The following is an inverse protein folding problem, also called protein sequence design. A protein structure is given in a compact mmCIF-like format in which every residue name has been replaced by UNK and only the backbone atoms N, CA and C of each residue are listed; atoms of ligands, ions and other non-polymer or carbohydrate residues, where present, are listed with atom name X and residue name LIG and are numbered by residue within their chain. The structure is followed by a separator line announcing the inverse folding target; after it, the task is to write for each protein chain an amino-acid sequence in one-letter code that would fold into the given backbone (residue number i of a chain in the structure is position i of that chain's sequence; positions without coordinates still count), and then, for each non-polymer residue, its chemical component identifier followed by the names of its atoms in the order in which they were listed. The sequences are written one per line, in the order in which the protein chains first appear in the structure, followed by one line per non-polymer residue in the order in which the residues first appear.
data_IF_033582399938
#
_entry.id   IF_033582399938
#
_cell.length_a   1.000
_cell.length_b   1.000
_cell.length_c   1.000
_cell.angle_alpha   90.00
_cell.angle_beta   90.00
_cell.angle_gamma   90.00
#
_symmetry.space_group_name_H-M   'P 1'
#
loop_
_entity.id
_entity.type
_entity.pdbx_description
1 polymer ?
#
# COMPACT_ATOMS: atom_id res chain seq x y z
N UNK A 1 20.94 -16.64 44.80
CA UNK A 1 19.55 -16.47 43.56
C UNK A 1 18.99 -15.49 43.50
N UNK A 2 19.01 -14.70 42.34
CA UNK A 2 18.25 -13.30 41.59
C UNK A 2 17.88 -13.87 40.82
N UNK A 3 16.46 -13.53 40.98
CA UNK A 3 15.55 -13.52 39.86
C UNK A 3 15.46 -12.23 39.27
N UNK A 4 16.12 -12.48 37.78
CA UNK A 4 15.49 -11.66 36.90
C UNK A 4 14.02 -11.54 36.41
N UNK A 5 13.25 -10.70 36.78
CA UNK A 5 11.73 -10.37 36.30
C UNK A 5 12.15 -9.58 34.86
N UNK A 6 11.28 -10.06 33.87
CA UNK A 6 11.30 -9.79 32.38
C UNK A 6 10.05 -8.61 32.63
N UNK A 7 10.45 -7.39 32.36
CA UNK A 7 9.90 -6.22 32.22
C UNK A 7 9.82 -5.78 30.65
N UNK A 8 9.41 -6.66 29.81
CA UNK A 8 9.20 -5.69 28.47
C UNK A 8 7.56 -6.28 27.91
N UNK A 9 6.95 -5.69 28.30
CA UNK A 9 5.30 -5.78 27.35
C UNK A 9 4.24 -4.65 27.64
N UNK A 10 4.81 -3.48 27.95
CA UNK A 10 3.31 -2.47 28.22
C UNK A 10 3.58 -1.02 28.18
N UNK A 11 4.05 -0.78 27.32
CA UNK A 11 4.47 0.53 26.31
C UNK A 11 3.43 0.92 25.09
N UNK A 12 3.10 0.24 24.09
CA UNK A 12 2.36 -0.03 22.91
C UNK A 12 0.92 0.30 23.23
N UNK A 13 0.17 0.12 23.53
CA UNK A 13 -1.38 0.12 23.99
C UNK A 13 -2.02 1.29 23.94
N UNK A 14 -1.42 2.68 24.33
CA UNK A 14 -1.49 3.91 24.75
C UNK A 14 -2.01 4.60 23.47
N UNK A 15 -1.77 5.00 22.15
CA UNK A 15 -1.02 5.28 21.14
C UNK A 15 -2.13 5.26 19.42
N UNK A 16 -3.27 4.37 20.41
CA UNK A 16 -4.48 4.51 19.34
C UNK A 16 -6.16 4.68 20.05
N UNK A 17 -5.89 5.81 20.92
CA UNK A 17 -7.10 6.35 21.77
C UNK A 17 -7.36 7.37 21.43
N UNK A 18 -6.74 8.37 20.95
CA UNK A 18 -7.13 10.03 20.34
C UNK A 18 -7.82 9.98 19.46
N UNK A 19 -9.22 10.23 20.05
CA UNK A 19 -10.83 10.43 18.98
C UNK A 19 -10.44 12.02 18.39
N UNK A 20 -10.20 12.21 17.34
CA UNK A 20 -10.56 13.26 16.75
C UNK A 20 -11.81 13.62 17.46
N UNK A 21 -12.10 15.12 18.33
CA UNK A 21 -13.18 15.52 18.37
C UNK A 21 -13.43 16.40 17.08
N UNK A 22 -14.61 16.78 16.50
CA UNK A 22 -15.10 17.54 15.69
C UNK A 22 -14.44 18.50 16.20
N UNK A 23 -14.20 19.77 14.83
CA UNK A 23 -14.44 21.16 15.24
C UNK A 23 -16.06 21.60 15.23
N UNK A 24 -16.72 22.63 16.04
CA UNK A 24 -17.67 23.40 15.90
C UNK A 24 -17.39 24.38 15.41
N UNK A 25 -18.59 24.63 14.29
CA UNK A 25 -18.77 25.59 13.69
C UNK A 25 -18.59 26.79 13.96
N UNK A 26 -17.67 27.89 13.99
CA UNK A 26 -17.88 29.03 14.50
C UNK A 26 -18.37 30.29 13.11
N UNK A 27 -19.24 30.78 12.39
CA UNK A 27 -19.12 31.67 11.89
C UNK A 27 -18.35 33.18 12.17
N UNK A 28 -17.46 33.11 11.52
CA UNK A 28 -17.09 35.10 11.08
C UNK A 28 -16.80 35.15 10.18
N UNK A 29 -16.90 36.61 9.49
CA UNK A 29 -16.76 36.77 8.39
C UNK A 29 -15.91 37.46 7.86
N UNK A 30 -15.44 37.06 6.58
CA UNK A 30 -14.73 38.04 5.31
C UNK A 30 -13.96 39.52 5.54
N UNK A 31 -12.72 38.51 5.50
CA UNK A 31 -11.63 39.84 4.14
C UNK A 31 -10.88 38.25 3.30
N UNK A 32 -11.06 38.93 1.84
CA UNK A 32 -9.95 38.22 0.78
C UNK A 32 -9.02 38.38 0.69
N UNK A 33 -8.02 37.74 0.65
CA UNK A 33 -6.84 37.37 0.08
C UNK A 33 -6.64 36.60 -1.07
N UNK A 34 -6.53 36.88 -2.08
CA UNK A 34 -6.53 36.15 -3.37
C UNK A 34 -4.73 35.06 -2.82
N UNK A 35 -4.70 34.23 -2.85
CA UNK A 35 -3.98 33.35 -2.77
C UNK A 35 -3.86 32.83 -4.21
N UNK A 36 -3.15 33.02 -5.24
CA UNK A 36 -2.27 32.44 -6.23
C UNK A 36 -1.79 31.14 -6.32
N UNK A 37 -2.59 30.05 -7.14
CA UNK A 37 -2.83 28.90 -6.99
C UNK A 37 -1.62 28.56 -7.31
N UNK A 38 -0.45 28.28 -6.92
CA UNK A 38 1.06 27.98 -8.10
C UNK A 38 0.75 26.65 -8.59
N UNK A 39 0.94 26.64 -9.54
CA UNK A 39 0.61 25.38 -10.65
C UNK A 39 2.02 24.73 -10.94
N UNK A 40 1.67 23.40 -9.89
CA UNK A 40 2.41 22.27 -10.24
C UNK A 40 3.11 22.38 -11.34
N UNK A 41 4.13 22.57 -12.25
CA UNK A 41 5.05 22.20 -13.09
C UNK A 41 4.70 20.87 -13.31
N UNK A 42 4.20 20.33 -14.64
CA UNK A 42 4.53 19.00 -15.01
C UNK A 42 6.12 18.54 -14.91
N UNK A 43 6.23 17.41 -14.50
CA UNK A 43 7.63 16.89 -14.56
C UNK A 43 7.91 16.51 -15.60
N UNK A 44 9.27 17.08 -15.83
CA UNK A 44 10.03 16.65 -17.11
C UNK A 44 10.16 15.32 -17.71
N UNK A 45 10.61 14.89 -18.25
CA UNK A 45 10.54 13.59 -19.11
C UNK A 45 11.79 13.48 -18.45
N UNK A 46 12.64 13.95 -17.89
CA UNK A 46 13.78 13.64 -17.19
C UNK A 46 13.97 12.58 -16.01
N UNK A 47 12.45 13.50 -15.48
CA UNK A 47 12.32 12.37 -14.04
C UNK A 47 11.58 11.25 -13.91
N UNK A 48 11.34 10.80 -15.35
CA UNK A 48 10.60 9.61 -15.56
C UNK A 48 11.71 8.65 -16.11
N UNK A 49 12.68 9.26 -16.59
CA UNK A 49 13.85 8.42 -16.78
C UNK A 49 14.78 7.93 -14.95
N UNK A 50 14.56 6.17 -15.10
CA UNK A 50 14.97 5.54 -13.92
C UNK A 50 16.27 6.23 -14.70
N UNK A 51 17.95 6.44 -13.82
CA UNK A 51 18.89 5.53 -14.48
C UNK A 51 19.15 4.87 -14.48
N UNK A 52 18.90 3.77 -15.88
CA UNK A 52 19.13 2.57 -16.29
C UNK A 52 20.95 2.52 -15.77
N UNK A 53 21.41 2.06 -15.49
CA UNK A 53 22.76 2.06 -15.00
C UNK A 53 23.06 1.35 -16.34
N UNK A 54 23.99 1.53 -17.10
CA UNK A 54 24.00 1.16 -18.45
C UNK A 54 24.91 -0.32 -17.72
N UNK A 55 24.62 -1.00 -17.86
CA UNK A 55 25.16 -2.45 -17.76
C UNK A 55 25.13 -2.99 -18.92
N UNK A 56 26.47 -3.55 -19.35
CA UNK A 56 26.64 -4.44 -20.28
C UNK A 56 26.03 -5.65 -20.01
N UNK A 57 25.23 -6.50 -20.85
CA UNK A 57 24.44 -7.62 -20.97
C UNK A 57 25.53 -8.88 -19.93
N UNK A 58 25.90 -9.10 -18.76
CA UNK A 58 26.53 -9.87 -18.28
C UNK A 58 25.88 -11.08 -18.71
N UNK A 59 26.93 -11.72 -19.32
CA UNK A 59 25.78 -13.72 -19.42
C UNK A 59 26.63 -14.67 -18.43
N UNK A 60 26.04 -13.93 -17.39
CA UNK A 60 25.73 -14.63 -15.90
C UNK A 60 24.47 -14.45 -15.88
N UNK A 61 23.65 -15.40 -16.07
CA UNK A 61 22.01 -15.62 -15.61
C UNK A 61 22.53 -16.04 -13.72
N UNK A 62 22.11 -15.09 -13.52
CA UNK A 62 22.00 -14.93 -12.09
C UNK A 62 21.09 -16.14 -11.40
N UNK A 63 21.39 -16.94 -10.80
CA UNK A 63 20.38 -18.08 -10.47
C UNK A 63 19.06 -16.94 -9.51
N UNK A 64 17.36 -17.21 -9.64
CA UNK A 64 16.37 -17.06 -9.18
C UNK A 64 16.65 -16.96 -7.75
N UNK A 65 15.92 -15.94 -7.02
CA UNK A 65 15.92 -16.09 -5.17
C UNK A 65 15.48 -17.24 -5.39
N UNK A 66 15.72 -18.05 -3.59
CA UNK A 66 15.42 -19.05 -2.88
C UNK A 66 15.08 -18.69 -1.84
N UNK A 67 14.06 -19.84 -0.93
CA UNK A 67 13.91 -19.49 0.33
C UNK A 67 15.11 -19.52 1.83
N UNK A 68 16.20 -19.91 1.13
CA UNK A 68 17.51 -19.43 1.64
C UNK A 68 18.28 -17.97 1.70
N UNK A 69 18.27 -17.74 0.15
CA UNK A 69 18.34 -16.40 0.04
C UNK A 69 18.40 -15.56 0.95
N UNK A 70 19.75 -14.78 1.36
CA UNK A 70 19.65 -13.93 2.49
C UNK A 70 19.18 -12.62 1.89
N UNK A 71 18.26 -11.94 2.58
CA UNK A 71 17.41 -10.61 3.01
C UNK A 71 18.10 -9.18 2.43
N UNK A 72 19.91 -9.31 2.76
CA UNK A 72 20.69 -8.35 2.48
C UNK A 72 21.50 -8.69 1.20
N UNK A 73 21.22 -9.84 0.58
CA UNK A 73 21.51 -10.38 -0.90
C UNK A 73 20.99 -9.80 -1.91
N UNK A 74 19.42 -9.42 -1.97
CA UNK A 74 18.47 -9.58 -2.66
C UNK A 74 18.12 -7.38 -2.75
N UNK A 75 18.61 -7.12 -1.01
CA UNK A 75 18.64 -5.59 -1.12
C UNK A 75 19.77 -5.09 -2.19
N UNK A 76 21.17 -5.71 -1.83
CA UNK A 76 22.27 -5.35 -2.28
C UNK A 76 22.36 -5.71 -3.92
N UNK A 77 21.58 -6.66 -4.26
CA UNK A 77 21.61 -7.15 -5.77
C UNK A 77 21.58 -6.04 -6.80
N UNK A 78 22.42 -5.51 -7.77
CA UNK A 78 22.49 -4.45 -8.57
C UNK A 78 21.07 -4.54 -9.33
N UNK A 79 20.53 -5.34 -9.85
CA UNK A 79 19.13 -5.12 -10.45
C UNK A 79 18.11 -4.09 -10.09
N UNK A 80 18.29 -4.31 -9.20
CA UNK A 80 17.28 -3.07 -7.66
C UNK A 80 18.25 -1.89 -7.39
N UNK A 81 19.28 -2.14 -7.83
CA UNK A 81 19.91 -0.25 -7.57
C UNK A 81 19.45 0.50 -6.37
N UNK A 82 19.12 1.65 -6.02
CA UNK A 82 18.56 2.01 -4.50
C UNK A 82 17.42 1.51 -4.09
N UNK A 83 16.55 1.41 -4.74
CA UNK A 83 15.25 1.06 -4.50
C UNK A 83 15.02 -0.63 -3.89
N UNK A 84 15.92 -1.31 -4.01
CA UNK A 84 16.35 -2.63 -3.47
C UNK A 84 16.16 -2.97 -1.80
N UNK A 85 16.65 -1.47 -1.16
CA UNK A 85 16.15 -1.51 0.33
C UNK A 85 14.46 -1.48 0.51
N UNK A 86 13.73 -1.21 -0.41
CA UNK A 86 12.49 -0.62 -0.62
C UNK A 86 11.52 -1.77 -0.49
N UNK A 87 11.95 -2.93 -0.75
CA UNK A 87 11.35 -4.03 -0.67
C UNK A 87 10.73 -4.54 0.11
N UNK A 88 11.69 -4.10 1.39
CA UNK A 88 11.75 -4.75 2.80
C UNK A 88 11.55 -3.30 3.46
N UNK A 89 10.70 -3.36 5.07
CA UNK A 89 11.07 -2.25 5.88
C UNK A 89 12.32 -1.41 5.85
N UNK A 90 12.26 -0.10 6.17
CA UNK A 90 13.30 0.43 5.98
C UNK A 90 14.22 0.71 7.72
N UNK A 91 13.15 0.23 8.49
CA UNK A 91 14.11 0.32 9.57
C UNK A 91 13.77 -0.80 10.15
N UNK A 92 14.39 -1.67 10.26
CA UNK A 92 15.02 -3.47 10.32
C UNK A 92 14.39 -3.48 12.01
N UNK A 93 14.01 -2.78 12.84
CA UNK A 93 12.86 -2.87 13.96
C UNK A 93 12.02 -3.73 13.89
N UNK A 94 11.53 -4.24 12.48
CA UNK A 94 10.26 -3.82 11.98
C UNK A 94 9.92 -5.42 11.48
N UNK A 95 11.43 -6.00 11.10
CA UNK A 95 11.78 -7.57 10.64
C UNK A 95 12.48 -8.03 11.24
N UNK A 96 12.52 -9.32 11.54
CA UNK A 96 13.21 -10.47 11.44
C UNK A 96 13.32 -11.56 10.76
N UNK A 97 15.12 -12.22 10.86
CA UNK A 97 15.33 -13.11 10.04
C UNK A 97 15.84 -12.96 9.02
N UNK A 98 17.22 -14.13 8.65
CA UNK A 98 18.17 -13.80 8.00
C UNK A 98 18.03 -13.83 6.12
N UNK A 99 17.29 -14.74 6.16
CA UNK A 99 16.69 -15.13 4.65
C UNK A 99 15.28 -15.23 4.04
N UNK A 100 14.92 -15.11 3.10
CA UNK A 100 13.63 -15.00 2.38
C UNK A 100 12.66 -15.96 2.84
N UNK A 101 13.24 -17.09 3.31
CA UNK A 101 12.29 -18.22 3.98
C UNK A 101 11.70 -17.40 5.58
N UNK A 102 12.90 -17.03 6.32
CA UNK A 102 12.93 -16.70 7.77
C UNK A 102 12.02 -15.46 8.00
N UNK A 103 11.67 -14.74 6.70
CA UNK A 103 11.01 -13.65 6.72
C UNK A 103 9.73 -12.99 8.25
N UNK A 104 10.14 -12.40 8.53
CA UNK A 104 9.50 -11.83 10.04
C UNK A 104 8.62 -10.80 10.02
N UNK A 105 7.57 -10.10 9.60
CA UNK A 105 7.08 -8.55 10.01
C UNK A 105 6.11 -8.45 11.15
N UNK A 106 6.62 -6.98 12.22
CA UNK A 106 5.60 -7.06 13.02
C UNK A 106 4.54 -6.74 12.70
N UNK A 107 3.33 -7.19 13.60
CA UNK A 107 1.82 -7.55 13.29
C UNK A 107 1.29 -8.54 12.01
N UNK A 108 2.41 -9.25 11.13
CA UNK A 108 1.63 -10.17 10.49
C UNK A 108 2.25 -11.34 10.92
N UNK A 109 1.44 -12.11 10.35
CA UNK A 109 0.49 -13.70 10.67
C UNK A 109 0.92 -14.65 9.88
N UNK A 110 0.66 -14.47 8.72
CA UNK A 110 0.85 -15.79 7.71
C UNK A 110 1.85 -15.34 6.42
N UNK A 111 3.43 -15.25 6.79
CA UNK A 111 3.93 -14.46 5.60
C UNK A 111 4.17 -16.09 5.24
N UNK A 112 4.01 -16.40 3.93
CA UNK A 112 4.42 -17.82 3.17
C UNK A 112 6.20 -17.51 2.62
N UNK A 113 6.56 -17.81 2.78
CA UNK A 113 8.39 -17.83 2.27
C UNK A 113 8.19 -18.33 0.62
N UNK A 114 7.31 -19.02 -0.32
CA UNK A 114 7.22 -18.84 -0.95
C UNK A 114 6.83 -18.04 -2.15
N UNK A 115 5.81 -17.22 -1.46
CA UNK A 115 5.31 -15.86 -2.20
C UNK A 115 6.67 -14.89 -1.90
N UNK A 116 6.72 -14.83 -0.77
CA UNK A 116 7.97 -13.91 -0.77
C UNK A 116 9.13 -14.21 -2.01
N UNK A 117 9.18 -15.44 -2.17
CA UNK A 117 10.36 -15.71 -2.94
C UNK A 117 9.97 -15.34 -4.19
N UNK A 118 8.49 -15.77 -4.84
CA UNK A 118 8.02 -15.37 -6.06
C UNK A 118 8.30 -13.51 -6.54
N UNK A 119 7.89 -13.10 -5.34
CA UNK A 119 7.59 -11.46 -5.58
C UNK A 119 8.78 -10.91 -5.82
N UNK A 120 9.96 -11.34 -5.07
CA UNK A 120 11.34 -10.93 -5.13
C UNK A 120 12.26 -11.21 -7.05
N UNK A 121 11.67 -12.92 -6.98
CA UNK A 121 12.33 -12.83 -8.57
C UNK A 121 10.92 -12.83 -9.67
N UNK A 122 10.25 -12.74 -9.41
CA UNK A 122 9.17 -11.73 -10.16
C UNK A 122 9.50 -9.83 -10.56
N UNK A 123 9.62 -9.25 -10.06
CA UNK A 123 10.45 -8.23 -9.90
C UNK A 123 11.68 -8.23 -10.26
N UNK A 124 12.69 -8.72 -9.98
CA UNK A 124 14.12 -9.17 -10.58
C UNK A 124 13.74 -9.41 -11.97
N UNK A 125 13.05 -10.50 -12.54
CA UNK A 125 12.89 -11.18 -13.93
C UNK A 125 12.46 -9.80 -14.73
N UNK A 126 11.39 -9.67 -14.27
CA UNK A 126 10.82 -7.95 -14.74
C UNK A 126 12.08 -6.82 -14.99
N UNK A 127 12.68 -6.68 -13.44
CA UNK A 127 13.76 -5.57 -14.15
C UNK A 127 15.16 -5.84 -15.16
N UNK A 128 15.25 -7.13 -14.99
CA UNK A 128 16.44 -7.58 -15.64
C UNK A 128 16.30 -7.82 -17.60
N UNK A 129 14.61 -8.10 -17.33
CA UNK A 129 13.98 -7.87 -18.88
C UNK A 129 14.12 -6.50 -19.47
N UNK A 130 14.76 -5.54 -18.43
CA UNK A 130 14.88 -3.55 -18.93
C UNK A 130 13.59 -2.95 -18.55
N UNK A 131 12.30 -3.64 -18.03
CA UNK A 131 11.07 -3.22 -17.47
C UNK A 131 11.23 -2.12 -16.20
N UNK A 132 11.02 -1.37 -16.81
CA UNK A 132 10.94 -0.20 -15.10
C UNK A 132 9.56 -0.75 -13.96
N UNK A 133 10.50 -1.40 -13.13
CA UNK A 133 9.88 -1.93 -11.91
C UNK A 133 9.21 -1.35 -10.58
N UNK A 134 10.45 0.06 -10.65
CA UNK A 134 9.89 1.12 -9.85
C UNK A 134 9.90 2.87 -10.51
N UNK A 135 8.90 3.84 -9.69
CA UNK A 135 8.97 4.67 -9.77
C UNK A 135 9.12 5.66 -8.94
N UNK A 136 9.75 6.85 -9.36
CA UNK A 136 10.13 7.62 -8.06
C UNK A 136 8.51 8.43 -8.20
N UNK A 137 7.85 9.03 -7.26
CA UNK A 137 6.48 9.78 -6.95
C UNK A 137 7.15 11.32 -6.90
N UNK A 138 8.43 11.55 -6.24
CA UNK A 138 9.13 13.07 -6.08
C UNK A 138 10.46 13.05 -6.69
N UNK A 139 10.10 14.72 -6.86
CA UNK A 139 11.42 14.98 -7.96
C UNK A 139 12.42 14.98 -6.70
N UNK A 140 13.90 15.24 -7.63
CA UNK A 140 15.10 15.63 -6.91
C UNK A 140 15.09 16.63 -5.96
N UNK A 141 14.74 17.99 -6.37
CA UNK A 141 14.12 19.11 -5.35
C UNK A 141 13.11 18.77 -4.71
N UNK A 142 12.15 18.31 -4.47
CA UNK A 142 11.24 18.04 -3.51
C UNK A 142 12.07 16.75 -2.42
N UNK A 143 12.50 15.86 -2.86
CA UNK A 143 13.60 14.87 -2.33
C UNK A 143 14.83 15.95 -1.10
N UNK A 144 15.19 16.81 -1.72
CA UNK A 144 16.56 17.79 -1.47
C UNK A 144 16.00 18.44 -0.29
N UNK A 145 14.83 19.08 -0.44
CA UNK A 145 13.83 19.56 0.79
C UNK A 145 13.33 18.90 1.99
N UNK A 146 12.82 17.66 1.73
CA UNK A 146 12.27 16.49 2.79
C UNK A 146 12.95 14.75 2.18
N UNK A 147 14.17 14.84 3.59
CA UNK A 147 14.88 13.12 2.54
C UNK A 147 14.04 12.44 2.50
N UNK A 148 13.14 12.10 3.73
CA UNK A 148 12.57 10.95 3.75
C UNK A 148 11.86 11.06 2.62
N UNK A 149 11.29 11.75 1.73
CA UNK A 149 10.90 11.29 0.47
C UNK A 149 11.43 10.80 -0.69
N UNK A 150 12.78 10.30 -0.33
CA UNK A 150 13.50 9.43 -0.91
C UNK A 150 13.49 7.56 -0.43
N UNK A 151 12.72 7.82 0.38
CA UNK A 151 12.20 6.37 0.60
C UNK A 151 10.75 6.18 0.40
N UNK A 152 10.20 6.61 -0.46
CA UNK A 152 8.85 6.66 -0.94
C UNK A 152 8.75 5.68 -2.69
N UNK A 153 7.63 5.49 -3.22
CA UNK A 153 7.60 5.48 -4.71
C UNK A 153 6.64 4.42 -5.03
N UNK A 154 7.00 3.76 -5.68
CA UNK A 154 5.60 2.87 -6.74
C UNK A 154 6.27 1.85 -7.10
N UNK A 155 6.41 0.39 -6.70
CA UNK A 155 6.31 -0.30 -7.49
C UNK A 155 5.34 -1.00 -8.31
N UNK A 156 5.89 -1.44 -9.91
CA UNK A 156 4.66 -1.57 -10.37
C UNK A 156 4.66 -3.28 -11.27
N UNK A 157 3.66 -3.41 -10.67
CA UNK A 157 3.27 -4.78 -11.08
C UNK A 157 2.22 -5.04 -12.53
N UNK A 158 2.86 -4.79 -13.84
CA UNK A 158 2.12 -4.69 -14.73
C UNK A 158 1.43 -5.73 -15.19
N UNK A 159 -0.08 -5.63 -15.79
CA UNK A 159 -0.88 -6.55 -16.01
C UNK A 159 -1.09 -6.67 -17.74
N UNK A 160 -2.31 -6.42 -17.91
CA UNK A 160 -1.69 -6.12 -19.74
C UNK A 160 -2.56 -4.53 -19.96
N UNK A 161 -1.47 -4.42 -20.67
CA UNK A 161 -1.58 -2.81 -21.36
C UNK A 161 -2.97 -2.37 -21.86
N UNK A 162 -3.16 -0.98 -21.14
CA UNK A 162 -4.54 -0.71 -21.34
C UNK A 162 -5.68 -1.29 -20.28
N UNK A 163 -5.39 -2.11 -19.32
CA UNK A 163 -5.97 -2.27 -18.34
C UNK A 163 -5.56 -1.18 -17.39
N UNK A 164 -7.01 -1.43 -16.28
CA UNK A 164 -7.43 -0.53 -15.34
C UNK A 164 -6.11 -0.99 -14.51
N UNK A 165 -6.22 -0.40 -13.51
CA UNK A 165 -5.25 -0.20 -12.23
C UNK A 165 -5.77 -0.38 -10.93
N UNK A 166 -5.04 -1.11 -10.02
CA UNK A 166 -5.23 -0.89 -8.25
C UNK A 166 -3.97 -0.53 -8.12
N UNK A 167 -4.10 0.20 -6.78
CA UNK A 167 -2.78 0.64 -6.25
C UNK A 167 -3.12 0.03 -4.67
N UNK A 168 -1.94 -0.70 -4.09
CA UNK A 168 -2.44 -1.81 -3.13
C UNK A 168 -1.36 -0.87 -1.89
N UNK A 169 -1.73 -0.90 -0.76
CA UNK A 169 -0.98 0.24 0.49
C UNK A 169 -1.01 -1.10 1.87
N UNK A 170 0.14 -0.93 2.27
CA UNK A 170 0.50 -2.42 3.04
C UNK A 170 0.42 -1.29 4.46
N UNK A 171 -0.37 -2.65 5.02
CA UNK A 171 -0.40 -2.54 7.39
C UNK A 171 1.45 -1.97 7.28
N UNK A 172 1.33 -1.59 8.81
CA UNK A 172 2.96 -1.38 9.76
C UNK A 172 2.25 -0.38 10.55
N UNK A 173 1.18 -0.01 10.85
CA UNK A 173 0.34 0.68 11.63
C UNK A 173 0.97 2.01 11.88
N UNK A 174 1.28 2.33 9.96
CA UNK A 174 2.13 3.94 9.95
C UNK A 174 3.52 4.13 10.38
N UNK A 175 3.84 3.16 11.15
CA UNK A 175 5.62 2.99 11.43
C UNK A 175 6.39 2.53 10.96
N UNK A 176 6.13 1.70 9.43
CA UNK A 176 6.55 1.24 8.79
C UNK A 176 5.27 0.66 7.67
N UNK A 177 6.44 -0.10 6.48
CA UNK A 177 5.45 -0.62 5.14
C UNK A 177 5.77 -1.80 4.95
N UNK A 178 4.74 -2.80 5.40
CA UNK A 178 4.89 -4.20 5.15
C UNK A 178 4.89 -5.24 4.06
N UNK A 179 5.33 -4.42 3.01
CA UNK A 179 4.96 -4.69 1.41
C UNK A 179 5.03 -6.18 1.04
N UNK A 180 6.05 -6.79 1.79
CA UNK A 180 6.34 -8.02 1.50
C UNK A 180 4.95 -9.38 1.55
N UNK A 181 4.77 -8.52 2.94
CA UNK A 181 2.90 -9.16 3.47
C UNK A 181 1.78 -8.99 2.56
N UNK A 182 1.47 -7.85 2.58
CA UNK A 182 0.17 -7.03 2.29
C UNK A 182 0.06 -6.38 0.92
N UNK A 183 1.14 -5.47 0.77
CA UNK A 183 1.05 -4.19 -0.92
C UNK A 183 1.35 -5.33 -2.35
N UNK A 184 2.46 -6.24 -2.14
CA UNK A 184 3.32 -7.06 -3.23
C UNK A 184 2.35 -8.53 -3.84
N UNK A 185 2.16 -8.99 -2.39
CA UNK A 185 1.08 -10.09 -2.96
C UNK A 185 0.16 -10.50 -3.28
N UNK A 186 -0.68 -8.83 -2.84
CA UNK A 186 -1.97 -8.18 -4.29
C UNK A 186 -1.92 -7.92 -5.37
N UNK A 187 -0.92 -7.00 -5.15
CA UNK A 187 -0.23 -6.59 -6.86
C UNK A 187 -0.15 -7.27 -7.45
N UNK A 188 1.08 -8.48 -7.05
CA UNK A 188 0.93 -9.34 -8.01
C UNK A 188 -0.28 -10.50 -8.34
N UNK A 189 -0.85 -10.93 -7.49
CA UNK A 189 -2.33 -11.59 -7.65
C UNK A 189 -3.05 -10.84 -8.53
N UNK A 190 -3.17 -9.57 -8.35
CA UNK A 190 -4.08 -8.60 -9.26
C UNK A 190 -3.54 -8.43 -10.55
N UNK A 191 -2.41 -8.30 -10.91
CA UNK A 191 -1.48 -8.56 -12.02
C UNK A 191 -1.66 -9.57 -12.72
N UNK A 192 -1.39 -10.90 -12.02
CA UNK A 192 -1.91 -11.94 -12.75
C UNK A 192 -2.87 -12.40 -13.43
N UNK A 193 -4.34 -11.65 -13.20
CA UNK A 193 -5.56 -11.48 -13.52
C UNK A 193 -5.59 -10.60 -14.30
N UNK A 194 -4.57 -9.54 -15.02
CA UNK A 194 -4.43 -8.90 -16.23
C UNK A 194 -4.56 -7.32 -15.79
N UNK A 195 -5.12 -6.89 -14.75
CA UNK A 195 -5.15 -5.36 -14.02
C UNK A 195 -3.70 -5.25 -13.67
N UNK A 196 -3.58 -3.75 -14.20
CA UNK A 196 -2.22 -3.19 -13.67
C UNK A 196 -2.66 -2.86 -12.02
N UNK A 197 -0.87 -3.29 -11.31
CA UNK A 197 -1.00 -2.93 -9.97
C UNK A 197 0.02 -2.28 -9.47
N UNK A 198 0.27 -1.03 -8.70
CA UNK A 198 0.59 -0.82 -8.17
C UNK A 198 1.10 -0.70 -6.62
N UNK A 199 2.06 -1.23 -6.02
CA UNK A 199 2.54 -1.05 -4.51
C UNK A 199 2.91 -0.10 -3.86
N UNK A 200 2.48 0.72 -3.13
CA UNK A 200 2.69 2.37 -2.41
C UNK A 200 3.80 1.99 -1.40
N UNK A 201 5.13 2.75 -1.60
CA UNK A 201 6.29 2.66 -0.30
C UNK A 201 5.85 3.90 0.18
N UNK A 202 5.43 4.09 1.50
CA UNK A 202 4.85 5.61 1.99
C UNK A 202 5.88 5.65 3.07
N UNK A 203 5.83 7.16 3.09
CA UNK A 203 6.66 7.65 4.65
C UNK A 203 5.82 7.54 5.90
N UNK A 204 6.53 6.81 6.79
CA UNK A 204 5.80 7.00 8.09
C UNK A 204 4.75 8.15 9.06
N UNK A 205 3.98 7.90 9.59
CA UNK A 205 2.92 8.87 9.80
C UNK A 205 1.12 8.92 8.60
N UNK A 206 0.41 8.20 9.48
CA UNK A 206 -0.84 8.60 9.31
C UNK A 206 -1.27 9.87 7.88
N UNK A 207 -0.64 11.33 8.33
CA UNK A 207 -0.99 12.35 7.00
C UNK A 207 0.05 12.09 6.60
N UNK A 208 1.14 11.73 6.91
CA UNK A 208 1.92 11.62 5.72
C UNK A 208 2.05 10.67 4.53
N UNK A 209 1.79 9.38 4.88
CA UNK A 209 1.07 8.42 4.23
C UNK A 209 -0.03 8.52 3.42
N UNK A 210 -0.66 9.57 4.04
CA UNK A 210 -1.92 9.60 3.00
C UNK A 210 -1.66 10.68 1.65
N UNK A 211 -0.56 11.64 1.88
CA UNK A 211 0.05 12.74 0.99
C UNK A 211 0.69 11.65 0.19
N UNK A 212 1.44 11.14 0.42
CA UNK A 212 2.27 10.11 -0.42
C UNK A 212 1.29 9.17 -1.17
N UNK A 213 0.19 8.38 -0.78
CA UNK A 213 -1.08 8.24 -1.84
C UNK A 213 -1.61 8.74 -2.62
N UNK A 214 -2.09 10.17 -2.07
CA UNK A 214 -1.65 11.40 -2.96
C UNK A 214 -1.26 11.54 -3.97
N UNK A 215 -0.44 11.91 -3.80
CA UNK A 215 1.04 12.23 -4.90
C UNK A 215 1.06 10.97 -6.14
N UNK A 216 0.76 9.40 -5.19
CA UNK A 216 1.02 7.96 -6.15
C UNK A 216 0.01 8.50 -7.19
N UNK A 217 -1.56 8.39 -6.34
CA UNK A 217 -2.54 8.49 -7.63
C UNK A 217 -1.88 9.09 -8.76
N UNK A 218 -1.80 10.51 -8.09
CA UNK A 218 -1.47 11.98 -9.05
C UNK A 218 -0.24 11.58 -10.11
N UNK A 219 0.35 10.80 -9.70
CA UNK A 219 1.34 10.91 -10.56
C UNK A 219 1.41 9.27 -11.70
N UNK A 220 0.25 8.61 -11.26
CA UNK A 220 -0.15 7.86 -11.88
C UNK A 220 -1.08 8.19 -13.43
N UNK A 221 -2.10 9.01 -12.78
CA UNK A 221 -2.89 9.71 -13.67
C UNK A 221 -2.32 10.57 -14.95
N UNK A 222 -0.93 11.58 -14.39
CA UNK A 222 -0.01 12.06 -15.09
C UNK A 222 0.56 11.29 -15.84
N UNK A 223 0.99 9.60 -15.81
CA UNK A 223 1.57 9.19 -16.73
C UNK A 223 1.00 7.92 -16.97
N UNK A 224 -0.32 7.83 -17.34
CA UNK A 224 -1.27 6.79 -17.59
C UNK A 224 -0.38 6.45 -18.98
N UNK A 225 -0.41 7.09 -19.56
CA UNK A 225 -0.21 6.66 -21.35
C UNK A 225 1.07 5.96 -21.53
N UNK A 226 2.38 6.48 -21.22
CA UNK A 226 3.37 5.95 -20.58
C UNK A 226 2.91 4.61 -19.58
N UNK A 227 2.81 4.74 -18.63
CA UNK A 227 2.11 3.57 -17.68
C UNK A 227 1.61 2.62 -18.67
N UNK A 228 0.86 3.08 -19.51
CA UNK A 228 0.04 1.80 -20.33
C UNK A 228 -1.52 1.21 -19.37
N UNK A 229 -1.82 2.51 -18.76
CA UNK A 229 -2.99 1.83 -17.59
C UNK A 229 -4.38 3.10 -17.98
N UNK A 230 -5.25 2.52 -17.84
CA UNK A 230 -7.02 3.13 -18.09
C UNK A 230 -6.43 3.26 -16.68
N UNK A 231 -7.19 4.87 -16.25
CA UNK A 231 -7.73 5.45 -15.61
C UNK A 231 -8.86 5.39 -15.05
N UNK A 232 -10.17 5.23 -15.64
CA UNK A 232 -11.14 5.01 -15.63
C UNK A 232 -11.17 4.17 -14.72
N UNK A 233 -12.11 3.83 -13.32
CA UNK A 233 -12.75 2.84 -12.69
C UNK A 233 -11.69 2.07 -12.12
N UNK A 234 -10.72 2.74 -11.16
CA UNK A 234 -9.36 2.58 -10.67
C UNK A 234 -9.88 2.30 -9.30
N UNK A 235 -9.32 1.24 -8.83
CA UNK A 235 -9.42 0.48 -7.19
C UNK A 235 -8.31 1.03 -5.92
N UNK A 236 -8.56 1.12 -4.92
CA UNK A 236 -8.01 0.80 -3.91
C UNK A 236 -8.03 0.21 -2.89
N UNK A 237 -6.72 -0.42 -2.99
CA UNK A 237 -6.55 -1.46 -1.76
C UNK A 237 -5.70 -1.59 -0.37
N UNK A 238 -5.76 -2.23 0.60
CA UNK A 238 -4.65 -2.12 1.62
C UNK A 238 -5.27 -2.99 2.71
N UNK A 239 -4.40 -3.63 3.84
CA UNK A 239 -4.16 -3.80 4.80
C UNK A 239 -3.70 -2.89 6.10
N UNK A 240 -4.59 -2.97 7.34
CA UNK A 240 -4.80 -2.47 8.49
C UNK A 240 -4.46 -1.25 8.00
N UNK A 241 -3.26 -0.24 8.46
CA UNK A 241 -3.12 0.63 8.23
C UNK A 241 -3.38 1.48 6.86
N UNK A 242 -2.76 0.85 5.52
CA UNK A 242 -2.92 0.61 4.60
C UNK A 242 -4.58 0.91 3.92
N UNK A 243 -4.86 -0.06 4.51
CA UNK A 243 -6.70 -0.28 4.47
C UNK A 243 -7.60 1.42 4.89
N UNK A 244 -6.64 1.89 6.17
CA UNK A 244 -7.61 3.34 6.29
C UNK A 244 -7.04 4.21 5.43
N UNK A 245 -5.50 4.27 4.45
CA UNK A 245 -5.30 5.01 3.55
C UNK A 245 -6.01 4.85 2.13
N UNK A 246 -6.46 3.65 2.11
CA UNK A 246 -7.40 3.40 1.09
C UNK A 246 -8.86 4.22 1.06
N UNK A 247 -9.82 3.94 2.60
CA UNK A 247 -10.45 4.05 3.10
C UNK A 247 -10.59 6.18 3.16
N UNK A 248 -9.58 6.57 2.83
CA UNK A 248 -10.00 8.15 3.48
C UNK A 248 -9.57 8.93 2.08
N UNK A 249 -8.62 8.14 1.41
CA UNK A 249 -8.23 8.64 0.10
C UNK A 249 -10.10 8.56 -0.95
N UNK A 250 -10.57 7.23 -0.71
CA UNK A 250 -11.41 7.18 -1.19
C UNK A 250 -13.03 8.03 -0.72
N UNK A 251 -13.03 8.07 0.73
CA UNK A 251 -13.85 9.25 1.37
C UNK A 251 -13.64 10.25 0.45
N UNK A 252 -12.90 11.16 1.02
CA UNK A 252 -12.25 12.51 0.44
C UNK A 252 -11.51 12.71 -0.65
N UNK A 253 -11.15 11.81 -1.85
CA UNK A 253 -10.29 12.38 -2.64
C UNK A 253 -8.87 12.59 -2.60
N UNK A 254 -7.66 12.63 -2.96
CA UNK A 254 -6.35 13.10 -3.29
C UNK A 254 -5.90 14.38 -2.99
N UNK A 255 -7.31 15.36 -3.62
CA UNK A 255 -7.11 16.79 -3.36
C UNK A 255 -7.34 17.24 -1.88
N UNK A 256 -7.84 16.28 -0.88
CA UNK A 256 -7.70 16.63 0.07
C UNK A 256 -6.58 15.89 1.57
N UNK A 257 -5.88 15.78 0.82
CA UNK A 257 -4.03 15.23 1.06
C UNK A 257 -2.85 15.98 0.21
N UNK A 258 -3.25 16.75 -0.70
CA UNK A 258 -2.21 17.71 -1.32
C UNK A 258 -1.88 16.74 -2.99
N UNK A 259 -3.19 16.31 -3.25
CA UNK A 259 -2.98 15.90 -4.39
C UNK A 259 -3.83 16.51 -5.49
N UNK A 260 -4.00 16.03 -6.70
CA UNK A 260 -5.14 16.40 -7.50
C UNK A 260 -6.26 16.20 -7.27
N UNK A 261 -7.69 17.01 -7.77
CA UNK A 261 -8.85 17.44 -7.56
C UNK A 261 -9.19 15.99 -9.19
N UNK A 262 -8.75 14.41 -8.77
CA UNK A 262 -9.11 13.28 -9.49
C UNK A 262 -10.47 12.38 -9.25
N UNK A 263 -10.73 11.55 -10.05
CA UNK A 263 -12.22 11.08 -10.17
C UNK A 263 -11.85 10.04 -9.03
N UNK A 264 -13.02 9.97 -7.70
CA UNK A 264 -13.04 8.94 -6.83
C UNK A 264 -12.82 7.42 -7.48
N UNK A 265 -12.30 6.83 -6.88
CA UNK A 265 -12.30 4.82 -7.08
C UNK A 265 -13.47 4.52 -7.17
N UNK A 266 -13.68 3.80 -8.54
CA UNK A 266 -14.59 2.65 -8.27
C UNK A 266 -15.08 1.75 -7.47
N UNK A 267 -13.80 1.13 -6.19
CA UNK A 267 -14.03 0.53 -4.91
C UNK A 267 -12.44 1.16 -4.30
N UNK A 268 -12.91 0.48 -2.79
CA UNK A 268 -11.98 0.52 -2.34
C UNK A 268 -12.25 -0.81 -1.40
N UNK A 269 -11.29 -1.27 -1.06
CA UNK A 269 -10.93 -2.74 -0.90
C UNK A 269 -9.99 -2.55 0.76
N UNK A 270 -10.63 -3.41 1.78
CA UNK A 270 -10.16 -2.69 3.18
C UNK A 270 -9.81 -4.50 3.56
N UNK A 271 -8.84 -4.50 4.68
CA UNK A 271 -8.41 -5.67 4.71
C UNK A 271 -7.96 -5.29 6.67
N UNK A 272 -8.42 -6.49 7.03
CA UNK A 272 -8.43 -6.27 8.81
C UNK A 272 -7.49 -4.53 9.30
N UNK A 273 -8.73 -3.96 9.33
CA UNK A 273 -8.19 -2.53 9.79
C UNK A 273 -9.84 -2.11 10.69
N UNK A 274 -9.46 -1.09 12.20
CA UNK A 274 -10.64 -0.53 12.90
C UNK A 274 -11.07 0.81 12.50
N UNK A 275 -10.59 0.76 11.05
CA UNK A 275 -11.32 2.20 10.56
C UNK A 275 -12.78 2.16 10.56
N UNK A 276 -13.44 3.25 11.61
CA UNK A 276 -14.98 3.61 11.22
C UNK A 276 -15.41 4.79 10.82
N UNK A 277 -14.38 5.72 10.09
CA UNK A 277 -14.88 7.09 9.41
C UNK A 277 -15.86 6.70 8.38
N UNK A 278 -16.36 7.70 7.57
CA UNK A 278 -16.94 7.03 6.45
C UNK A 278 -17.45 8.34 6.27
N UNK A 279 -18.12 8.67 5.19
CA UNK A 279 -19.01 9.72 4.19
C UNK A 279 -19.97 9.56 3.43
N UNK A 280 -21.31 10.20 3.13
CA UNK A 280 -22.10 9.81 1.75
C UNK A 280 -21.27 9.61 0.74
N UNK A 281 -20.39 10.13 0.33
CA UNK A 281 -19.92 10.13 -0.65
C UNK A 281 -18.63 9.05 -0.77
N UNK A 282 -18.79 7.65 0.27
CA UNK A 282 -17.82 6.45 0.29
C UNK A 282 -18.09 6.38 -1.28
N UNK A 283 -16.90 5.43 -1.87
CA UNK A 283 -16.72 4.58 -3.25
C UNK A 283 -17.52 2.78 -3.02
N UNK A 284 -17.91 2.07 -3.34
CA UNK A 284 -18.29 0.92 -3.00
C UNK A 284 -16.94 0.03 -2.49
N UNK A 285 -17.28 -0.21 -1.32
CA UNK A 285 -16.53 -0.80 -0.65
C UNK A 285 -16.97 -2.31 -0.20
N UNK A 286 -15.27 -2.89 -0.33
CA UNK A 286 -15.61 -4.78 -0.07
C UNK A 286 -14.32 -4.78 1.52
N UNK A 287 -14.95 -5.34 2.36
CA UNK A 287 -14.24 -4.97 3.51
C UNK A 287 -13.91 -6.65 4.35
N UNK A 288 -12.75 -7.18 4.39
CA UNK A 288 -12.25 -8.44 5.34
C UNK A 288 -11.08 -8.32 6.65
N UNK A 289 -12.00 -9.59 7.68
CA UNK A 289 -11.13 -9.22 9.08
C UNK A 289 -11.52 -10.44 9.62
N UNK A 290 -10.25 -11.17 10.23
CA UNK A 290 -10.38 -12.39 11.30
C UNK A 290 -10.96 -12.17 12.75
N UNK A 291 -11.84 -12.88 12.82
CA UNK A 291 -12.71 -13.08 14.48
C UNK A 291 -11.47 -12.37 15.69
N UNK A 292 -10.74 -13.29 15.36
CA UNK A 292 -9.77 -13.60 16.72
C UNK A 292 -8.48 -12.39 16.71
N UNK A 293 -8.55 -11.00 15.51
CA UNK A 293 -7.96 -9.97 15.28
C UNK A 293 -7.59 -9.57 16.67
N UNK A 294 -6.87 -9.20 17.10
CA UNK A 294 -6.35 -8.90 18.79
C UNK A 294 -5.96 -6.86 18.35
N UNK A 295 -5.95 -6.57 17.25
CA UNK A 295 -5.76 -5.49 16.76
C UNK A 295 -6.75 -4.24 16.50
N UNK A 296 -7.60 -4.85 15.12
CA UNK A 296 -8.70 -4.69 14.16
C UNK A 296 -9.84 -5.44 15.07
N UNK A 297 -11.01 -4.53 15.46
CA UNK A 297 -11.98 -5.55 15.86
C UNK A 297 -12.57 -5.65 14.87
N UNK A 298 -13.40 -6.62 14.56
CA UNK A 298 -14.19 -6.98 12.96
C UNK A 298 -15.55 -6.53 13.01
N UNK A 299 -15.88 -5.99 14.43
CA UNK A 299 -17.49 -5.65 15.08
C UNK A 299 -17.26 -4.02 14.70
N UNK A 300 -16.41 -3.38 14.74
CA UNK A 300 -16.00 -1.73 14.04
C UNK A 300 -15.75 -2.56 13.04
N UNK A 301 -15.08 -2.93 11.64
CA UNK A 301 -15.45 -2.55 10.31
C UNK A 301 -16.85 -3.36 10.15
N UNK A 302 -17.71 -4.34 10.73
CA UNK A 302 -19.27 -4.90 10.58
C UNK A 302 -20.05 -3.35 10.62
N UNK A 303 -19.53 -2.83 11.56
CA UNK A 303 -20.64 -1.68 11.59
C UNK A 303 -20.50 -0.22 10.58
N UNK A 304 -18.94 0.21 10.25
CA UNK A 304 -18.75 0.62 9.47
C UNK A 304 -19.26 -0.03 8.15
N UNK A 305 -19.37 -1.16 7.51
CA UNK A 305 -19.99 -1.25 6.20
C UNK A 305 -21.37 -1.50 6.47
N UNK A 306 -21.97 -1.74 7.27
CA UNK A 306 -23.50 -1.61 7.76
C UNK A 306 -24.02 -0.12 7.24
N UNK A 307 -23.30 0.54 8.15
CA UNK A 307 -23.38 2.30 7.83
C UNK A 307 -23.79 2.49 6.12
N UNK A 308 -22.77 1.97 5.31
CA UNK A 308 -22.20 2.41 4.01
C UNK A 308 -23.16 1.89 3.07
N UNK A 309 -24.03 0.73 3.70
CA UNK A 309 -25.44 -0.02 3.01
C UNK A 309 -26.73 0.76 3.45
N UNK A 310 -26.68 1.23 4.42
CA UNK A 310 -27.70 1.87 4.94
C UNK A 310 -28.07 3.40 4.30
N UNK A 311 -26.75 4.04 3.69
CA UNK A 311 -26.79 4.87 2.40
C UNK A 311 -27.06 4.41 1.38
N UNK A 312 -26.51 3.18 1.17
CA UNK A 312 -26.95 2.77 -0.46
C UNK A 312 -26.07 2.27 -1.03
N UNK A 313 -24.82 2.40 -0.72
CA UNK A 313 -23.85 2.31 -1.23
C UNK A 313 -23.34 0.77 -0.87
N UNK A 314 -22.90 -0.06 -2.62
CA UNK A 314 -22.52 -1.46 -2.73
C UNK A 314 -21.45 -1.43 -1.65
N UNK A 315 -21.37 -2.78 -0.88
CA UNK A 315 -20.63 -3.04 0.05
C UNK A 315 -20.95 -4.91 0.29
N UNK A 316 -19.32 -5.02 0.59
CA UNK A 316 -19.39 -6.90 0.64
C UNK A 316 -18.05 -6.86 1.59
N UNK A 317 -18.80 -8.03 2.81
CA UNK A 317 -17.79 -7.94 3.91
C UNK A 317 -18.10 -9.27 4.79
N UNK A 318 -16.77 -9.72 4.59
CA UNK A 318 -16.47 -11.18 4.98
C UNK A 318 -15.34 -11.39 6.59
N UNK A 319 -15.93 -12.10 7.58
CA UNK A 319 -14.95 -12.17 9.00
C UNK A 319 -14.84 -13.77 8.88
N UNK A 320 -13.20 -14.06 9.31
CA UNK A 320 -13.20 -15.31 9.13
C UNK A 320 -13.13 -15.72 10.90
N UNK A 321 -13.63 -17.45 11.06
CA UNK A 321 -13.36 -17.48 12.39
C UNK A 321 -12.08 -18.05 12.78
N UNK A 322 -11.45 -17.84 14.04
CA UNK A 322 -10.35 -18.06 14.32
C UNK A 322 -9.26 -17.36 13.74
N UNK A 323 -9.45 -16.24 12.58
CA UNK A 323 -8.22 -15.76 12.05
C UNK A 323 -7.73 -14.42 12.85
N UNK A 324 -6.20 -14.27 13.22
CA UNK A 324 -5.25 -13.09 13.70
C UNK A 324 -5.52 -12.13 12.27
N UNK A 325 -4.86 -11.04 13.12
CA UNK A 325 -4.50 -9.46 12.50
C UNK A 325 -3.41 -10.26 11.25
N UNK A 326 -3.29 -9.60 10.28
CA UNK A 326 -2.26 -9.10 8.99
C UNK A 326 -1.98 -10.92 8.86
N UNK A 327 -2.99 -11.49 7.51
CA UNK A 327 -3.45 -12.82 7.40
C UNK A 327 -2.90 -12.69 6.05
N UNK A 328 -2.25 -11.26 5.01
CA UNK A 328 -1.90 -11.51 3.84
C UNK A 328 -2.96 -12.22 2.87
N UNK A 329 -2.79 -12.74 1.76
CA UNK A 329 -3.32 -13.74 1.23
C UNK A 329 -4.21 -14.98 1.46
N UNK A 330 -4.06 -14.61 2.75
CA UNK A 330 -4.41 -16.08 3.72
C UNK A 330 -4.44 -17.37 3.16
N UNK A 331 -3.48 -17.41 2.17
CA UNK A 331 -3.02 -18.83 1.80
C UNK A 331 -3.00 -19.75 2.70
N UNK A 332 -3.60 -21.15 2.69
CA UNK A 332 -3.74 -22.05 3.78
C UNK A 332 -4.93 -21.82 5.11
N UNK A 333 -5.62 -20.60 5.04
CA UNK A 333 -6.31 -20.22 5.82
C UNK A 333 -7.83 -20.48 5.14
N UNK A 334 -8.71 -20.31 6.53
CA UNK A 334 -10.06 -20.42 6.37
C UNK A 334 -10.34 -18.73 5.40
N UNK A 335 -9.40 -17.55 4.99
CA UNK A 335 -9.03 -16.96 3.83
C UNK A 335 -8.73 -16.20 2.94
N UNK A 336 -8.56 -17.54 2.54
CA UNK A 336 -8.30 -18.24 0.96
C UNK A 336 -8.79 -18.07 0.14
N UNK A 337 -8.92 -17.37 -0.90
CA UNK A 337 -9.42 -16.92 -2.19
C UNK A 337 -10.16 -15.74 -1.84
N UNK A 338 -10.01 -14.64 -0.40
CA UNK A 338 -10.68 -13.52 -0.46
C UNK A 338 -10.28 -12.51 -1.50
N UNK A 339 -9.26 -12.67 -1.81
CA UNK A 339 -8.66 -11.19 -3.15
C UNK A 339 -9.47 -11.58 -4.10
N UNK A 340 -9.63 -13.17 -4.49
CA UNK A 340 -10.55 -13.53 -5.98
C UNK A 340 -12.18 -12.74 -6.02
N UNK A 341 -12.62 -12.60 -4.63
CA UNK A 341 -13.79 -12.38 -4.49
C UNK A 341 -13.75 -10.83 -4.06
N UNK A 342 -12.74 -10.07 -3.91
CA UNK A 342 -12.72 -9.15 -3.75
C UNK A 342 -12.27 -8.07 -5.21
N UNK A 343 -11.24 -8.86 -5.83
CA UNK A 343 -11.67 -8.61 -7.32
C UNK A 343 -12.99 -8.92 -8.28
N UNK A 344 -13.64 -9.39 -8.02
CA UNK A 344 -14.79 -9.89 -8.64
C UNK A 344 -16.02 -8.53 -7.99
N UNK A 345 -16.00 -8.22 -6.68
CA UNK A 345 -16.53 -7.02 -6.16
C UNK A 345 -16.16 -5.46 -7.19
N UNK A 346 -14.66 -5.76 -7.06
CA UNK A 346 -14.33 -4.81 -7.83
C UNK A 346 -14.67 -4.49 -9.27
N UNK A 347 -15.20 -5.72 -10.23
CA UNK A 347 -15.29 -5.70 -11.50
C UNK A 347 -16.49 -5.50 -11.69
N UNK A 348 -17.74 -5.69 -10.62
CA UNK A 348 -19.08 -5.78 -10.56
C UNK A 348 -19.18 -3.70 -11.05
N UNK A 349 -18.25 -3.29 -10.21
CA UNK A 349 -18.31 -1.88 -9.85
C UNK A 349 -17.58 -0.58 -10.93
N UNK A 350 -17.08 -1.29 -12.07
CA UNK A 350 -16.71 -0.73 -12.97
C UNK A 350 -17.33 -0.50 -14.29
#
# INVERSE_FOLDING_TARGET
MKVQGNLVATVCLLLCLAGCASPGQTETTSSGESHSAESTAPLDDADFQQESAGFAPKDQMTEPFTVSTPIQEVIDDPIFGRYGRLLFPVDDWYMSGDTLGELQLTWHNNIDPNETVEIANTLWQRANAGETVFYDIYTEEEKAEDPDKADTGLFFFKGDPGAKFAVCNAGGGFAYVGAMQDSFPHALEISKRGYNAFALIYRPGAQTACEDLARAISFIFEHAEKLEVDTEGYSLWGGSAGARMAAWLGSYGPAAFGGDDLPQPSAVIMQYTGHSDYTENDPPTFACVGESDGIANWRTMQRRIEALDALGIPTEFHHYPGLPHGFGLGTGTVAEGWLDEAAQFWEAQM
#
